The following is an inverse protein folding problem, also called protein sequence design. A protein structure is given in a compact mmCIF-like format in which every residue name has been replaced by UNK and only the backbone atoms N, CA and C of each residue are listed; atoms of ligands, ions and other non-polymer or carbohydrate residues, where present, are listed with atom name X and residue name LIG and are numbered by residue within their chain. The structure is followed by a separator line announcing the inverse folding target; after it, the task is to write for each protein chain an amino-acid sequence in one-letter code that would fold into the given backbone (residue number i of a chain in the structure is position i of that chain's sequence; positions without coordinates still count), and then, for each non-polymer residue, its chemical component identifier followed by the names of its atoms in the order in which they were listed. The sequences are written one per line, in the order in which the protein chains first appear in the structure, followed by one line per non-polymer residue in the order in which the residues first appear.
data_IF_560582682747
#
_entry.id   IF_560582682747
#
_cell.length_a   1.000
_cell.length_b   1.000
_cell.length_c   1.000
_cell.angle_alpha   90.00
_cell.angle_beta   90.00
_cell.angle_gamma   90.00
#
_symmetry.space_group_name_H-M   'P 1'
#
loop_
_entity.id
_entity.type
_entity.pdbx_description
1 polymer ?
#
# COMPACT_ATOMS: atom_id res chain seq x y z
N UNK A 1 -2.01 3.23 24.17
CA UNK A 1 -0.26 2.63 24.22
C UNK A 1 0.75 3.02 25.21
N UNK A 2 0.94 1.63 25.36
CA UNK A 2 2.47 1.65 26.03
C UNK A 2 3.43 2.69 25.51
N UNK A 3 4.17 3.37 26.36
CA UNK A 3 5.36 4.27 26.38
C UNK A 3 6.58 3.12 25.64
N UNK A 4 6.97 3.77 24.43
CA UNK A 4 8.41 3.17 23.84
C UNK A 4 7.87 2.31 23.10
N UNK A 5 6.48 1.73 22.76
CA UNK A 5 6.45 0.64 22.30
C UNK A 5 6.64 0.63 20.33
N UNK A 6 6.61 2.25 19.79
CA UNK A 6 6.95 1.83 18.64
C UNK A 6 6.13 2.62 17.61
N UNK A 7 5.96 3.22 16.37
CA UNK A 7 4.98 3.84 16.08
C UNK A 7 3.78 2.61 15.09
N UNK A 8 4.78 1.37 14.68
CA UNK A 8 4.01 0.18 14.21
C UNK A 8 3.16 -0.72 14.87
N UNK A 9 3.39 -0.97 16.16
CA UNK A 9 2.55 -1.64 17.29
C UNK A 9 1.29 -0.85 17.21
N UNK A 10 1.57 0.87 17.24
CA UNK A 10 0.32 1.75 17.31
C UNK A 10 -0.49 1.30 16.25
N UNK A 11 0.16 1.68 15.05
CA UNK A 11 -0.84 1.03 13.62
C UNK A 11 -1.39 -0.20 13.51
N UNK A 12 -1.15 -0.98 14.61
CA UNK A 12 -1.63 -2.70 14.34
C UNK A 12 -2.90 -2.47 15.24
N UNK A 13 -2.23 -1.99 16.40
CA UNK A 13 -3.68 -1.55 17.07
C UNK A 13 -4.87 -0.58 16.61
N UNK A 14 -4.38 0.49 16.19
CA UNK A 14 -5.26 1.59 15.41
C UNK A 14 -5.58 1.17 14.39
N UNK A 15 -5.59 0.17 13.25
CA UNK A 15 -5.93 -0.94 12.49
C UNK A 15 -6.94 -2.49 13.07
N UNK A 16 -6.58 -2.48 13.91
CA UNK A 16 -7.52 -3.49 14.88
C UNK A 16 -8.59 -2.73 15.49
N UNK A 17 -9.02 -1.43 15.94
CA UNK A 17 -10.17 -1.02 15.76
C UNK A 17 -10.80 -0.35 14.55
N UNK A 18 -10.54 -0.69 13.37
CA UNK A 18 -11.66 -0.27 11.82
C UNK A 18 -12.36 -1.20 12.17
N UNK A 19 -13.93 -0.61 11.74
CA UNK A 19 -15.18 -1.46 11.82
C UNK A 19 -15.72 -1.67 9.97
N UNK A 20 -15.05 -0.30 9.38
CA UNK A 20 -15.60 -0.56 8.05
C UNK A 20 -15.08 -1.20 7.12
N UNK A 21 -15.39 -1.39 5.90
CA UNK A 21 -14.50 -2.52 5.03
C UNK A 21 -13.54 -2.41 4.39
N UNK A 22 -13.25 -0.39 4.53
CA UNK A 22 -12.06 -0.06 4.12
C UNK A 22 -11.50 0.79 4.96
N UNK A 23 -9.39 0.96 5.20
CA UNK A 23 -9.11 1.98 5.29
C UNK A 23 -8.42 2.31 4.71
N UNK A 24 -8.83 3.88 4.77
CA UNK A 24 -7.17 4.78 4.05
C UNK A 24 -6.27 5.00 5.53
N UNK A 25 -5.39 4.94 4.17
CA UNK A 25 -3.83 5.26 4.90
C UNK A 25 -3.49 6.53 4.88
N UNK A 26 -2.75 7.23 5.43
CA UNK A 26 -2.52 8.71 5.30
C UNK A 26 -1.52 9.25 6.05
N UNK A 27 -0.43 9.65 5.75
CA UNK A 27 1.14 10.01 6.27
C UNK A 27 0.58 11.64 6.95
N UNK A 28 1.07 12.25 7.65
CA UNK A 28 1.04 13.70 8.79
C UNK A 28 1.17 15.11 7.22
N UNK A 29 1.72 14.75 5.96
CA UNK A 29 2.06 15.33 5.50
C UNK A 29 1.12 15.96 4.17
N UNK A 30 -0.23 15.20 4.52
CA UNK A 30 -1.10 15.27 3.32
C UNK A 30 -2.36 16.09 4.32
N UNK A 31 -2.69 16.87 2.75
CA UNK A 31 -4.00 17.64 3.36
C UNK A 31 -5.40 17.28 1.75
N UNK A 32 -6.49 17.02 2.51
CA UNK A 32 -7.59 16.87 2.07
C UNK A 32 -8.61 17.95 1.37
N UNK A 33 -8.79 18.14 0.20
CA UNK A 33 -9.12 19.29 -0.79
C UNK A 33 -10.74 19.09 -0.91
N UNK A 34 -11.50 19.82 -1.85
CA UNK A 34 -12.61 19.47 -2.68
C UNK A 34 -11.65 18.59 -3.88
N UNK A 35 -10.94 18.84 -4.07
CA UNK A 35 -10.47 17.67 -5.44
C UNK A 35 -9.83 16.20 -4.67
N UNK A 36 -9.70 16.05 -4.01
CA UNK A 36 -9.64 14.72 -3.40
C UNK A 36 -11.02 13.33 -3.63
N UNK A 37 -10.62 12.80 -4.38
CA UNK A 37 -11.50 11.62 -4.98
C UNK A 37 -11.46 10.42 -4.22
N UNK A 38 -11.97 10.09 -3.32
CA UNK A 38 -12.11 8.52 -2.56
C UNK A 38 -12.50 8.08 -3.05
N UNK A 39 -13.90 8.32 -3.50
CA UNK A 39 -15.02 7.42 -3.99
C UNK A 39 -14.67 6.56 -5.27
N UNK A 40 -13.28 7.13 -6.22
CA UNK A 40 -12.25 6.80 -7.85
C UNK A 40 -11.18 5.42 -7.18
N UNK A 41 -10.81 5.82 -5.90
CA UNK A 41 -10.38 3.90 -4.84
C UNK A 41 -11.02 3.57 -5.09
N UNK A 42 -12.30 3.31 -4.30
CA UNK A 42 -13.61 2.63 -4.20
C UNK A 42 -14.04 1.90 -5.09
N UNK A 43 -14.22 2.35 -6.32
CA UNK A 43 -14.30 2.24 -7.54
C UNK A 43 -13.88 0.76 -8.09
N UNK A 44 -12.14 1.63 -7.92
CA UNK A 44 -11.01 0.53 -7.89
C UNK A 44 -11.32 -0.98 -7.26
N UNK A 45 -11.36 -0.65 -5.92
CA UNK A 45 -11.14 -1.79 -5.32
C UNK A 45 -12.73 -2.94 -5.04
N UNK A 46 -13.59 -2.09 -5.84
CA UNK A 46 -14.71 -2.90 -5.76
C UNK A 46 -14.95 -3.75 -7.31
N UNK A 47 -14.43 -3.26 -8.28
CA UNK A 47 -14.89 -3.61 -9.69
C UNK A 47 -13.20 -4.56 -10.47
N UNK A 48 -12.45 -4.57 -9.28
CA UNK A 48 -10.85 -5.33 -9.76
C UNK A 48 -11.24 -6.45 -9.06
N UNK A 49 -11.88 -7.27 -7.62
CA UNK A 49 -11.61 -7.84 -7.08
C UNK A 49 -12.20 -9.28 -8.01
N UNK A 50 -13.47 -8.92 -9.01
CA UNK A 50 -14.32 -9.71 -9.26
C UNK A 50 -13.57 -10.19 -10.88
N UNK A 51 -12.77 -9.73 -11.53
CA UNK A 51 -12.50 -9.37 -12.94
C UNK A 51 -10.88 -10.18 -12.66
N UNK A 52 -9.86 -10.11 -11.72
CA UNK A 52 -8.66 -10.43 -11.97
C UNK A 52 -8.81 -12.27 -10.97
N UNK A 53 -10.02 -12.41 -10.65
CA UNK A 53 -10.04 -14.01 -9.98
C UNK A 53 -10.60 -14.78 -11.20
N UNK A 54 -10.23 -14.27 -12.38
CA UNK A 54 -10.09 -15.60 -13.71
C UNK A 54 -8.69 -15.20 -14.36
N UNK A 55 -7.90 -14.35 -14.14
CA UNK A 55 -6.19 -14.33 -14.58
C UNK A 55 -5.96 -13.65 -13.29
N UNK A 56 -4.61 -14.75 -13.13
CA UNK A 56 -3.66 -15.35 -12.13
C UNK A 56 -3.72 -14.98 -10.54
N UNK A 57 -3.58 -15.80 -9.94
CA UNK A 57 -4.04 -15.59 -8.53
C UNK A 57 -2.69 -15.24 -7.45
N UNK A 58 -1.90 -13.87 -7.82
CA UNK A 58 -0.87 -13.88 -7.19
C UNK A 58 -0.73 -12.73 -6.38
N UNK A 59 -1.63 -11.98 -6.82
CA UNK A 59 -1.77 -10.50 -5.91
C UNK A 59 -3.04 -10.19 -6.02
N UNK A 60 -3.88 -10.51 -5.40
CA UNK A 60 -5.43 -9.65 -4.59
C UNK A 60 -4.91 -7.77 -4.84
N UNK A 61 -5.28 -7.18 -5.73
CA UNK A 61 -5.21 -5.98 -5.21
C UNK A 61 -5.61 -5.67 -4.02
N UNK A 62 -4.86 -5.64 -3.04
CA UNK A 62 -5.52 -5.58 -1.67
C UNK A 62 -5.34 -3.88 -1.28
N UNK A 63 -4.82 -3.07 -2.00
CA UNK A 63 -5.27 -1.41 -2.44
C UNK A 63 -5.00 -0.72 -2.83
N UNK A 64 -5.31 0.97 -3.07
CA UNK A 64 -5.47 1.35 -4.46
C UNK A 64 -4.66 2.58 -3.98
N UNK A 65 -3.70 3.05 -4.39
CA UNK A 65 -2.51 4.27 -4.06
C UNK A 65 -3.30 5.42 -5.01
N UNK A 66 -3.03 6.48 -4.37
CA UNK A 66 -3.52 8.13 -4.74
C UNK A 66 -2.55 8.15 -5.17
N UNK A 67 -2.71 9.19 -7.06
CA UNK A 67 -2.24 10.32 -7.26
C UNK A 67 -2.27 11.76 -6.14
N UNK A 68 -1.10 11.81 -5.49
CA UNK A 68 -0.84 13.38 -4.57
C UNK A 68 -0.30 14.30 -5.46
N UNK A 69 -0.46 14.99 -5.32
CA UNK A 69 -0.37 16.74 -5.88
C UNK A 69 0.18 17.73 -5.11
N UNK A 70 1.59 17.68 -5.20
CA UNK A 70 2.12 18.31 -4.16
C UNK A 70 1.99 20.01 -4.44
N UNK A 71 2.36 20.85 -3.07
CA UNK A 71 1.86 22.09 -3.84
C UNK A 71 2.85 22.92 -4.89
N UNK A 72 3.96 22.22 -4.79
CA UNK A 72 4.81 22.98 -6.43
C UNK A 72 4.08 22.54 -7.64
N UNK A 73 2.97 21.82 -7.28
CA UNK A 73 1.95 21.16 -8.84
C UNK A 73 2.38 19.95 -8.90
N UNK A 74 3.78 19.20 -9.06
CA UNK A 74 4.03 18.08 -9.46
C UNK A 74 2.95 16.57 -8.66
N UNK A 75 2.44 16.05 -9.66
CA UNK A 75 1.59 14.52 -9.18
C UNK A 75 2.85 13.40 -8.89
N UNK A 76 2.65 13.09 -7.48
CA UNK A 76 3.49 11.87 -7.09
C UNK A 76 2.63 10.93 -7.26
N UNK A 77 2.70 9.36 -7.91
CA UNK A 77 1.78 8.32 -7.58
C UNK A 77 2.85 7.27 -6.90
N UNK A 78 4.58 7.75 -6.52
CA UNK A 78 5.81 6.61 -5.98
C UNK A 78 5.35 5.12 -6.32
N UNK A 79 5.49 4.91 -7.96
CA UNK A 79 5.30 3.54 -8.92
C UNK A 79 6.61 3.19 -8.04
N UNK A 80 6.67 1.72 -7.28
CA UNK A 80 7.83 0.77 -7.50
C UNK A 80 7.29 -0.51 -7.61
N UNK A 81 8.44 -1.32 -8.39
CA UNK A 81 8.52 -2.87 -8.36
C UNK A 81 9.74 -3.37 -7.62
N UNK A 82 9.28 -4.32 -6.64
CA UNK A 82 9.77 -4.58 -5.09
C UNK A 82 10.34 -6.38 -6.11
N UNK A 83 11.63 -6.84 -5.82
CA UNK A 83 12.01 -8.23 -5.90
C UNK A 83 12.49 -8.18 -4.97
N UNK A 84 12.70 -10.01 -3.92
CA UNK A 84 13.36 -10.10 -3.43
C UNK A 84 14.15 -11.60 -3.90
N UNK A 85 15.30 -11.35 -3.94
CA UNK A 85 16.53 -12.54 -4.48
C UNK A 85 16.75 -13.07 -3.31
N UNK A 86 16.82 -14.58 -2.91
CA UNK A 86 17.41 -15.15 -2.09
C UNK A 86 18.88 -15.23 -1.72
N UNK A 87 19.29 -15.04 -0.52
CA UNK A 87 20.78 -14.83 -0.15
C UNK A 87 21.76 -16.78 -0.01
N UNK A 88 22.99 -16.13 0.05
CA UNK A 88 23.69 -17.42 0.49
C UNK A 88 22.98 -18.05 1.47
N UNK A 89 23.44 -19.07 2.42
CA UNK A 89 22.87 -19.77 3.32
C UNK A 89 23.86 -18.89 4.83
N UNK A 90 22.95 -18.20 5.39
CA UNK A 90 23.49 -17.73 6.99
C UNK A 90 23.55 -15.97 6.22
N UNK A 91 23.28 -15.26 5.04
CA UNK A 91 23.57 -14.46 4.70
C UNK A 91 21.84 -14.00 4.55
N UNK A 92 21.67 -12.41 4.75
CA UNK A 92 19.87 -12.13 4.54
C UNK A 92 19.61 -12.12 2.56
N UNK A 93 18.46 -12.03 2.50
CA UNK A 93 17.95 -11.82 1.54
C UNK A 93 18.45 -10.02 0.67
N UNK A 94 18.40 -10.08 -1.03
CA UNK A 94 18.90 -8.95 -1.31
C UNK A 94 17.39 -8.67 -1.64
N UNK A 95 16.97 -7.38 -1.28
CA UNK A 95 15.94 -6.47 -1.94
C UNK A 95 16.29 -5.64 -3.17
N UNK A 96 16.02 -5.63 -4.27
CA UNK A 96 15.51 -4.58 -4.97
C UNK A 96 14.29 -3.92 -5.37
N UNK A 97 14.60 -2.41 -5.16
CA UNK A 97 13.60 -1.88 -5.58
C UNK A 97 13.97 -0.73 -7.17
N UNK A 98 13.39 -0.51 -8.24
CA UNK A 98 13.10 -0.03 -9.13
C UNK A 98 11.54 0.73 -9.46
N UNK A 99 11.64 1.81 -10.12
CA UNK A 99 10.86 2.76 -10.46
C UNK A 99 10.56 1.90 -11.75
N UNK A 100 8.45 1.75 -11.95
CA UNK A 100 7.88 1.28 -12.70
C UNK A 100 6.95 0.64 -12.34
N UNK A 101 5.85 -0.48 -13.17
CA UNK A 101 4.75 -0.93 -12.80
C UNK A 101 4.74 -2.02 -13.77
N UNK A 102 3.80 -3.29 -13.19
CA UNK A 102 4.09 -4.62 -13.99
C UNK A 102 2.99 -4.01 -15.08
N UNK A 103 1.76 -3.81 -14.89
CA UNK A 103 1.09 -3.80 -16.06
C UNK A 103 -0.40 -2.60 -15.82
N UNK A 104 -0.59 -1.98 -16.91
CA UNK A 104 -1.64 -1.13 -17.20
C UNK A 104 -3.22 -1.99 -16.41
N UNK A 105 -3.91 -1.54 -15.45
CA UNK A 105 -5.16 -2.20 -15.18
C UNK A 105 -5.94 -2.20 -15.81
N UNK A 106 -6.42 -3.06 -16.46
CA UNK A 106 -8.38 -3.41 -17.34
C UNK A 106 -9.10 -2.26 -17.20
N UNK A 107 -9.93 -1.88 -17.63
CA UNK A 107 -11.10 -1.27 -16.94
C UNK A 107 -10.96 0.06 -16.16
N UNK A 108 -9.74 0.76 -15.87
CA UNK A 108 -9.16 1.77 -15.17
C UNK A 108 -8.01 2.36 -15.70
N UNK A 109 -8.10 3.38 -17.20
CA UNK A 109 -7.47 3.93 -17.83
C UNK A 109 -6.34 4.68 -16.79
N UNK A 110 -5.18 4.47 -17.39
CA UNK A 110 -4.46 5.41 -16.50
C UNK A 110 -3.95 5.18 -14.96
N UNK A 111 -4.73 3.90 -14.48
CA UNK A 111 -4.10 3.21 -13.31
C UNK A 111 -3.16 1.74 -13.88
N UNK A 112 -2.12 1.27 -13.35
CA UNK A 112 -1.28 0.40 -12.91
C UNK A 112 -1.13 -0.32 -11.66
N UNK A 113 -0.72 -1.50 -11.96
CA UNK A 113 -0.84 -2.72 -11.37
C UNK A 113 1.15 -2.74 -10.84
N UNK A 114 1.34 -2.23 -8.76
CA UNK A 114 2.57 -1.90 -8.75
C UNK A 114 2.72 -1.98 -7.10
N UNK A 115 4.10 -2.82 -6.89
CA UNK A 115 3.99 -3.53 -5.58
C UNK A 115 4.55 -2.54 -4.22
N UNK A 116 4.71 -1.54 -4.57
CA UNK A 116 5.00 0.13 -4.08
C UNK A 116 4.34 1.41 -4.32
N UNK A 117 3.07 1.61 -3.47
CA UNK A 117 2.31 3.14 -3.89
C UNK A 117 2.99 3.84 -2.81
N UNK A 118 2.67 5.24 -2.85
CA UNK A 118 2.33 6.23 -1.63
C UNK A 118 1.84 5.96 -0.71
N UNK A 119 2.18 6.63 0.55
CA UNK A 119 1.39 6.84 1.90
C UNK A 119 0.58 7.30 1.95
N UNK A 120 -0.60 7.36 0.71
CA UNK A 120 -1.91 7.63 0.88
C UNK A 120 -2.88 6.87 -0.42
N UNK A 121 -3.01 5.70 0.42
CA UNK A 121 -3.54 4.77 -0.34
C UNK A 121 -5.25 3.87 0.60
N UNK A 122 -5.90 3.79 -0.35
CA UNK A 122 -7.41 2.87 0.61
C UNK A 122 -7.09 1.41 0.63
N UNK A 123 -6.97 0.50 1.27
CA UNK A 123 -7.03 -0.84 1.45
C UNK A 123 -8.25 -1.42 1.99
N UNK A 124 -8.51 -2.52 1.54
CA UNK A 124 -9.60 -3.45 2.78
C UNK A 124 -8.55 -3.97 3.68
N UNK A 125 -9.49 -3.57 4.78
CA UNK A 125 -9.16 -3.62 6.22
C UNK A 125 -9.08 -4.93 6.93
N UNK A 126 -9.07 -6.25 6.28
CA UNK A 126 -9.37 -7.42 6.39
C UNK A 126 -7.58 -8.12 6.27
N UNK A 127 -6.92 -6.80 4.56
CA UNK A 127 -6.10 -7.42 3.99
C UNK A 127 -4.93 -6.44 4.22
N UNK A 128 -5.40 -5.34 5.11
CA UNK A 128 -3.64 -4.62 5.62
C UNK A 128 -3.76 -4.99 7.47
N UNK A 129 -4.54 -5.89 8.22
CA UNK A 129 -4.54 -6.83 9.09
C UNK A 129 -3.74 -8.31 9.10
N UNK A 130 -3.88 -8.48 7.93
CA UNK A 130 -3.32 -10.12 7.41
C UNK A 130 -1.67 -9.76 7.12
N UNK A 131 -1.12 -8.87 6.49
CA UNK A 131 -0.16 -7.97 6.38
C UNK A 131 0.84 -7.44 7.39
N UNK A 132 -0.12 -6.85 8.11
CA UNK A 132 0.31 -6.27 9.80
C UNK A 132 1.59 -5.45 9.75
N UNK A 133 1.77 -4.54 10.39
CA UNK A 133 3.57 -4.04 10.64
C UNK A 133 4.30 -4.11 11.53
N UNK A 134 5.56 -4.89 11.32
CA UNK A 134 6.19 -5.36 12.53
C UNK A 134 6.63 -4.58 13.38
N UNK A 135 6.30 -5.01 14.51
CA UNK A 135 6.45 -4.16 15.79
C UNK A 135 7.84 -3.97 16.05
N UNK A 136 8.70 -4.65 15.15
CA UNK A 136 10.46 -4.25 15.78
C UNK A 136 10.77 -3.54 15.25
N UNK A 137 10.06 -2.90 13.97
CA UNK A 137 10.18 -1.36 13.59
C UNK A 137 9.78 -0.57 14.29
N UNK A 138 10.34 0.59 15.02
CA UNK A 138 9.76 1.51 16.24
C UNK A 138 9.76 2.89 15.26
N UNK A 139 10.06 3.20 14.37
CA UNK A 139 10.70 5.29 13.72
C UNK A 139 10.03 4.77 11.89
N UNK A 140 11.04 4.40 11.19
CA UNK A 140 10.73 4.17 9.78
C UNK A 140 10.44 2.96 9.39
N UNK A 141 9.30 2.72 8.55
CA UNK A 141 9.05 1.86 7.56
C UNK A 141 8.32 2.05 6.75
N UNK A 142 8.51 2.53 5.55
CA UNK A 142 7.27 2.71 4.96
C UNK A 142 7.20 1.59 3.61
N UNK A 143 8.25 1.42 3.46
CA UNK A 143 8.19 0.43 2.11
C UNK A 143 8.33 -1.04 2.89
N UNK A 144 8.73 -1.31 4.13
CA UNK A 144 8.57 -2.76 4.74
C UNK A 144 7.29 -3.35 5.06
N UNK A 145 5.93 -2.30 5.26
CA UNK A 145 4.53 -2.99 5.21
C UNK A 145 4.36 -3.64 3.70
N UNK A 146 5.20 -2.98 2.40
CA UNK A 146 4.68 -3.69 1.29
C UNK A 146 5.54 -4.92 1.21
N UNK A 147 6.90 -4.54 1.45
CA UNK A 147 7.64 -6.00 1.56
C UNK A 147 6.93 -7.24 2.22
N UNK A 148 6.35 -7.11 3.69
CA UNK A 148 5.61 -8.21 4.15
C UNK A 148 4.54 -8.41 3.44
N UNK A 149 3.95 -7.63 2.17
CA UNK A 149 3.01 -8.13 1.80
C UNK A 149 3.17 -8.81 0.66
N UNK A 150 4.18 -8.64 -0.01
CA UNK A 150 4.95 -9.79 -1.19
C UNK A 150 4.77 -11.07 -0.99
#
# INVERSE_FOLDING_TARGET
MPFGKGWFAGRNLAVSQVTTKYVLWVDDDFVFTARTRLERLVDVLERTPLDLARLEATSLSLQVGGAVREISGFATTYRQLLSVEPGAPGLGNCLRQRRGFHHELVGFPGCVVTDGVVNFFLARTDKVREVGFDPRLSRVAHLEFFLDGL
#
